data_IF_343231599752
#
_entry.id   IF_343231599752
#
_cell.length_a   1.000
_cell.length_b   1.000
_cell.length_c   1.000
_cell.angle_alpha   90.00
_cell.angle_beta   90.00
_cell.angle_gamma   90.00
#
_symmetry.space_group_name_H-M   'P 1'
#
loop_
_entity.id
_entity.type
_entity.pdbx_description
1 polymer ?
#
# COMPACT_ATOMS: atom_id res chain seq x y z
N UNK A 1 18.67 -14.21 -2.22
CA UNK A 1 18.27 -15.42 -1.11
C UNK A 1 16.88 -15.66 -1.77
N UNK A 2 16.13 -16.14 -2.39
CA UNK A 2 14.69 -16.90 -2.47
C UNK A 2 13.54 -16.62 -1.37
N UNK A 3 14.23 -16.66 0.31
CA UNK A 3 13.50 -15.95 0.97
C UNK A 3 12.86 -14.51 0.90
N UNK A 4 12.70 -13.65 0.42
CA UNK A 4 11.86 -12.77 -0.17
C UNK A 4 10.12 -12.54 0.79
N UNK A 5 10.07 -12.01 1.63
CA UNK A 5 8.67 -11.89 2.05
C UNK A 5 7.91 -11.04 0.62
N UNK A 6 7.88 -10.46 -0.12
CA UNK A 6 7.66 -10.07 -1.56
C UNK A 6 7.73 -11.49 -2.73
N UNK A 7 6.75 -11.87 -2.69
CA UNK A 7 7.03 -13.03 -3.81
C UNK A 7 7.64 -12.33 -5.31
N UNK A 8 8.32 -12.92 -5.98
CA UNK A 8 8.85 -12.94 -7.62
C UNK A 8 7.68 -13.01 -8.34
N UNK A 9 7.97 -12.53 -9.39
CA UNK A 9 6.73 -12.30 -10.07
C UNK A 9 5.35 -11.26 -9.97
N UNK A 10 4.03 -11.35 -10.82
CA UNK A 10 3.09 -10.23 -10.75
C UNK A 10 2.15 -10.80 -9.69
N UNK A 11 1.73 -10.05 -8.41
CA UNK A 11 0.76 -10.53 -7.81
C UNK A 11 -0.84 -10.08 -8.25
N UNK A 12 -1.93 -11.18 -7.88
CA UNK A 12 -2.88 -11.04 -8.11
C UNK A 12 -3.43 -9.57 -8.14
N UNK A 13 -4.65 -8.89 -8.94
CA UNK A 13 -5.01 -7.52 -8.87
C UNK A 13 -5.68 -7.46 -7.24
N UNK A 14 -5.40 -6.09 -6.72
CA UNK A 14 -5.85 -6.10 -4.97
C UNK A 14 -4.96 -6.70 -4.13
N UNK A 15 -4.00 -6.50 -4.44
CA UNK A 15 -2.37 -7.29 -3.59
C UNK A 15 -1.53 -6.35 -3.89
N UNK A 16 -0.95 -5.82 -2.52
CA UNK A 16 0.13 -4.62 -2.49
C UNK A 16 1.20 -5.09 -1.27
N UNK A 17 2.23 -5.03 -1.43
CA UNK A 17 3.33 -4.72 -0.15
C UNK A 17 3.05 -2.86 0.27
N UNK A 18 3.44 -3.08 1.38
CA UNK A 18 3.90 -1.26 2.13
C UNK A 18 4.95 -1.49 3.15
N UNK A 19 5.19 -0.78 3.19
CA UNK A 19 6.42 -0.55 4.19
C UNK A 19 6.23 0.68 5.33
N UNK A 20 5.83 0.41 6.10
CA UNK A 20 4.74 1.49 7.17
C UNK A 20 5.49 1.21 8.66
N UNK A 21 5.63 2.48 9.51
CA UNK A 21 6.34 2.31 10.74
C UNK A 21 5.08 1.02 11.84
N UNK A 22 5.69 0.40 12.52
CA UNK A 22 4.72 -0.79 13.57
C UNK A 22 5.04 0.28 14.59
N UNK A 23 4.13 -0.31 15.56
CA UNK A 23 3.71 0.54 16.92
C UNK A 23 5.03 0.43 17.62
N UNK A 24 6.18 -0.24 17.52
CA UNK A 24 7.40 0.12 18.06
C UNK A 24 8.39 0.93 17.33
N UNK A 25 7.37 1.89 16.08
CA UNK A 25 8.51 2.61 15.47
C UNK A 25 9.57 2.47 14.71
N UNK A 26 9.21 0.99 14.50
CA UNK A 26 10.40 0.46 13.45
C UNK A 26 9.77 0.08 11.79
N UNK A 27 10.13 0.26 10.70
CA UNK A 27 9.73 0.42 9.54
C UNK A 27 9.54 -1.48 9.08
N UNK A 28 8.17 -1.88 8.69
CA UNK A 28 7.60 -2.84 8.70
C UNK A 28 7.01 -3.47 7.22
N UNK A 29 7.36 -4.44 6.59
CA UNK A 29 6.81 -4.85 5.62
C UNK A 29 4.92 -5.40 5.89
N UNK A 30 4.20 -4.76 5.11
CA UNK A 30 2.96 -5.28 5.44
C UNK A 30 1.96 -6.11 3.96
N UNK A 31 1.28 -6.50 3.55
CA UNK A 31 0.44 -7.08 2.81
C UNK A 31 -0.57 -6.29 2.54
N UNK A 32 -1.53 -5.80 1.67
CA UNK A 32 -2.91 -5.42 2.18
C UNK A 32 -3.31 -6.29 0.48
N UNK A 33 -4.89 -6.35 0.56
CA UNK A 33 -5.62 -7.57 -0.24
C UNK A 33 -6.95 -7.18 -0.10
N UNK A 34 -7.48 -7.20 -1.55
CA UNK A 34 -8.20 -6.10 -1.87
C UNK A 34 -9.44 -7.58 -2.68
N UNK A 35 -10.33 -7.80 -1.79
CA UNK A 35 -11.36 -8.59 -3.25
C UNK A 35 -12.71 -7.71 -3.04
N UNK A 36 -13.11 -7.67 -4.22
CA UNK A 36 -14.68 -7.05 -4.61
C UNK A 36 -15.13 -8.16 -5.03
N UNK A 37 -16.83 -7.70 -4.57
CA UNK A 37 -17.59 -8.27 -4.52
C UNK A 37 -18.87 -7.75 -4.99
N UNK A 38 -19.94 -8.61 -6.10
CA UNK A 38 -21.13 -7.37 -6.03
C UNK A 38 -21.45 -6.87 -5.05
N UNK A 39 -22.32 -5.51 -4.66
CA UNK A 39 -22.89 -5.02 -3.91
C UNK A 39 -23.30 -3.84 -3.74
N UNK A 40 -23.52 -2.95 -2.73
CA UNK A 40 -23.59 -1.49 -2.71
C UNK A 40 -22.81 -0.61 -2.55
N UNK A 41 -21.35 -0.96 -2.66
CA UNK A 41 -20.46 0.02 -2.01
C UNK A 41 -20.17 0.35 -0.76
N UNK A 42 -19.89 -0.80 0.19
CA UNK A 42 -19.68 -1.37 1.14
C UNK A 42 -18.29 -1.34 1.29
N UNK A 43 -17.77 -1.09 2.46
CA UNK A 43 -15.88 -1.28 2.79
C UNK A 43 -16.35 -2.18 4.44
N UNK A 44 -15.55 -3.66 3.93
CA UNK A 44 -15.33 -4.05 4.99
C UNK A 44 -13.34 -4.50 5.18
N UNK A 45 -13.06 -4.39 6.80
CA UNK A 45 -11.60 -4.29 6.92
C UNK A 45 -11.13 -5.11 8.06
N UNK A 46 -10.09 -5.99 7.60
CA UNK A 46 -10.34 -6.97 8.67
C UNK A 46 -8.40 -6.81 8.39
N UNK A 47 -7.66 -7.23 9.87
CA UNK A 47 -6.29 -7.91 9.96
C UNK A 47 -6.54 -6.44 11.11
N UNK A 48 -5.13 -6.44 11.30
CA UNK A 48 -4.09 -5.35 12.44
C UNK A 48 -4.02 -3.76 12.32
N UNK A 49 -5.10 -3.16 11.52
CA UNK A 49 -5.09 -2.09 11.00
C UNK A 49 -6.63 -0.76 11.63
N UNK A 50 -5.96 0.16 11.86
CA UNK A 50 -7.25 1.13 12.22
C UNK A 50 -8.39 1.05 11.01
N UNK A 51 -9.26 1.20 10.95
CA UNK A 51 -10.47 1.85 10.00
C UNK A 51 -10.35 2.78 9.40
N UNK A 52 -9.93 3.92 10.15
CA UNK A 52 -9.98 5.35 9.57
C UNK A 52 -9.09 5.94 8.94
N UNK A 53 -7.96 5.09 8.32
CA UNK A 53 -7.22 5.53 7.16
C UNK A 53 -7.34 4.65 5.73
N UNK A 54 -8.02 3.57 6.22
CA UNK A 54 -8.55 2.54 5.19
C UNK A 54 -9.80 3.71 4.60
N UNK A 55 -10.72 3.73 5.58
CA UNK A 55 -12.24 4.97 5.34
C UNK A 55 -11.72 6.08 4.76
N UNK A 56 -10.56 6.66 4.77
CA UNK A 56 -9.79 7.63 4.22
C UNK A 56 -9.60 7.43 2.65
N UNK A 57 -8.75 6.12 2.37
CA UNK A 57 -8.46 6.05 1.35
C UNK A 57 -9.61 5.70 0.25
N UNK A 58 -11.03 4.91 1.10
CA UNK A 58 -11.91 4.32 0.35
C UNK A 58 -12.82 5.50 -0.01
N UNK A 59 -13.30 6.28 0.28
CA UNK A 59 -14.27 7.68 0.30
C UNK A 59 -13.12 8.30 -0.87
N UNK A 60 -11.72 8.87 -0.62
CA UNK A 60 -11.13 9.29 -1.70
C UNK A 60 -11.27 8.66 -3.07
N UNK A 61 -11.20 7.09 -3.13
CA UNK A 61 -11.46 6.08 -4.19
C UNK A 61 -13.07 6.53 -5.05
N UNK A 62 -14.18 6.28 -3.70
CA UNK A 62 -15.26 6.50 -4.35
C UNK A 62 -15.31 7.63 -5.61
N UNK A 63 -14.81 8.91 -4.83
CA UNK A 63 -15.12 10.69 -5.20
C UNK A 63 -14.48 10.81 -6.54
N UNK A 64 -13.37 9.76 -6.61
CA UNK A 64 -12.50 9.88 -7.89
C UNK A 64 -11.87 8.68 -9.15
N UNK A 65 -13.23 7.77 -8.57
CA UNK A 65 -12.90 6.74 -9.12
C UNK A 65 -13.03 6.99 -10.72
N UNK A 66 -13.87 7.26 -11.03
CA UNK A 66 -13.77 8.12 -12.90
C UNK A 66 -12.45 8.64 -13.53
N UNK A 67 -11.92 9.26 -12.58
CA UNK A 67 -10.73 9.69 -12.98
C UNK A 67 -9.42 8.78 -13.34
N UNK A 68 -9.85 7.80 -12.53
CA UNK A 68 -8.53 6.60 -12.49
C UNK A 68 -8.95 5.90 -13.80
N UNK A 69 -10.54 5.50 -13.52
CA UNK A 69 -11.07 5.11 -15.39
C UNK A 69 -12.69 4.94 -15.18
N UNK A 70 -13.30 5.16 -16.25
CA UNK A 70 -14.37 5.45 -16.35
C UNK A 70 -14.92 3.38 -16.34
N UNK A 71 -14.34 2.65 -16.22
CA UNK A 71 -14.99 1.30 -15.72
C UNK A 71 -14.96 0.60 -14.76
N UNK A 72 -14.56 1.57 -13.62
CA UNK A 72 -14.70 1.66 -11.96
C UNK A 72 -16.22 1.48 -11.55
N UNK A 73 -16.73 0.79 -10.80
CA UNK A 73 -18.17 0.61 -10.43
C UNK A 73 -18.09 1.08 -9.16
N UNK A 74 -17.35 1.52 -8.32
CA UNK A 74 -17.63 1.58 -6.91
C UNK A 74 -19.02 1.23 -6.70
N UNK A 75 -19.73 1.83 -6.71
CA UNK A 75 -20.87 1.88 -6.12
C UNK A 75 -21.80 0.50 -6.31
N UNK A 76 -21.62 -0.17 -7.29
CA UNK A 76 -22.26 -1.88 -7.63
C UNK A 76 -21.22 -2.62 -7.09
N UNK A 77 -20.10 -2.60 -6.13
CA UNK A 77 -19.47 -3.82 -5.65
C UNK A 77 -19.08 -3.20 -4.06
N UNK A 78 -19.18 -4.18 -3.73
CA UNK A 78 -18.31 -4.41 -1.97
C UNK A 78 -16.65 -4.81 -1.77
N UNK A 79 -16.17 -3.95 -0.77
CA UNK A 79 -14.66 -3.84 -0.76
C UNK A 79 -14.44 -4.31 0.58
N UNK A 80 -13.68 -5.56 0.47
CA UNK A 80 -13.14 -6.27 1.28
C UNK A 80 -11.50 -5.94 1.19
N UNK A 81 -10.82 -5.11 2.33
CA UNK A 81 -9.50 -5.01 2.37
C UNK A 81 -8.71 -5.86 3.39
N UNK A 82 -7.85 -7.35 3.40
CA UNK A 82 -7.47 -7.39 4.47
C UNK A 82 -5.44 -6.86 4.68
N UNK A 83 -5.52 -6.44 5.86
CA UNK A 83 -3.57 -6.27 6.28
C UNK A 83 -3.17 -7.62 6.74
N UNK A 84 -2.18 -8.14 6.13
CA UNK A 84 -1.34 -9.33 6.83
C UNK A 84 -0.04 -8.10 6.98
N UNK A 85 0.25 -8.56 8.69
CA UNK A 85 1.36 -8.01 8.99
C UNK A 85 2.43 -8.94 9.04
N UNK A 86 3.30 -8.98 7.66
CA UNK A 86 4.48 -10.23 7.77
C UNK A 86 5.92 -10.19 8.42
N UNK A 87 5.88 -9.02 9.36
CA UNK A 87 6.95 -9.29 10.15
C UNK A 87 6.80 -9.29 11.47
N UNK A 88 5.58 -9.12 12.34
CA UNK A 88 4.88 -9.33 13.50
C UNK A 88 5.13 -7.77 13.87
N UNK A 89 5.23 -6.57 13.70
CA UNK A 89 5.90 -5.78 14.31
C UNK A 89 4.12 -4.55 14.51
N UNK A 90 3.28 -5.08 14.58
CA UNK A 90 2.00 -4.76 14.96
C UNK A 90 1.14 -3.10 13.79
N UNK A 91 -0.17 -2.62 14.06
CA UNK A 91 -0.58 -2.17 13.51
C UNK A 91 0.52 -1.08 12.62
N UNK A 92 0.44 -1.09 11.38
CA UNK A 92 0.87 0.10 10.92
C UNK A 92 0.22 1.60 11.36
N UNK A 93 1.44 2.70 11.04
CA UNK A 93 1.04 4.26 11.70
C UNK A 93 0.18 4.61 10.12
N UNK A 94 0.82 4.05 8.85
CA UNK A 94 0.35 4.74 7.85
C UNK A 94 -0.49 3.19 6.83
N UNK A 95 -1.82 3.74 6.32
CA UNK A 95 -1.78 2.84 5.28
C UNK A 95 -3.35 3.36 4.31
N UNK A 96 -3.11 5.03 4.35
CA UNK A 96 -4.25 5.39 3.29
C UNK A 96 -3.71 5.20 2.00
N UNK A 97 -2.35 5.52 1.09
CA UNK A 97 -1.93 5.84 0.48
C UNK A 97 -2.25 3.98 -0.58
N UNK A 98 -1.24 3.13 0.60
CA UNK A 98 -0.96 1.80 0.04
C UNK A 98 -2.62 1.05 -0.25
N UNK A 99 -3.55 1.54 1.09
CA UNK A 99 -4.93 0.74 0.52
C UNK A 99 -5.57 1.22 -0.85
N UNK A 100 -5.28 2.85 -0.98
CA UNK A 100 -6.05 3.52 -1.95
C UNK A 100 -5.76 2.74 -3.46
N UNK A 101 -4.11 2.47 -3.51
CA UNK A 101 -3.51 2.26 -4.50
C UNK A 101 -4.22 0.54 -4.85
N UNK A 102 -4.21 -0.38 -3.18
CA UNK A 102 -4.74 -1.36 -3.58
C UNK A 102 -6.23 -1.62 -4.07
N UNK A 103 -7.25 -0.59 -3.75
CA UNK A 103 -8.61 -0.41 -4.00
C UNK A 103 -8.61 -0.47 -5.91
N UNK A 104 -7.65 0.54 -5.92
CA UNK A 104 -7.66 0.91 -7.09
C UNK A 104 -7.38 -0.40 -8.22
N UNK A 105 -5.84 -1.08 -8.02
CA UNK A 105 -5.94 -2.81 -8.50
C UNK A 105 -6.90 -3.51 -8.47
N UNK A 106 -7.40 -3.49 -7.07
CA UNK A 106 -8.91 -4.53 -7.45
C UNK A 106 -10.08 -4.25 -8.02
N UNK A 107 -10.23 -3.13 -7.98
CA UNK A 107 -11.63 -2.24 -8.60
C UNK A 107 -10.74 -2.40 -10.48
N UNK A 108 -9.95 -2.27 -11.09
CA UNK A 108 -9.25 -2.24 -12.23
C UNK A 108 -9.12 -3.75 -12.56
N UNK A 109 -9.00 -4.82 -11.95
CA UNK A 109 -8.50 -6.27 -12.28
C UNK A 109 -7.44 -6.20 -12.76
N UNK A 110 -6.81 -4.87 -12.44
CA UNK A 110 -5.38 -4.74 -13.29
C UNK A 110 -4.07 -5.29 -11.93
N UNK A 111 -2.93 -6.15 -12.00
CA UNK A 111 -2.28 -5.70 -10.72
C UNK A 111 -1.17 -4.99 -10.70
N UNK A 112 -0.31 -4.58 -9.70
CA UNK A 112 0.49 -3.78 -9.57
C UNK A 112 1.77 -4.67 -10.04
N UNK A 113 2.81 -3.77 -10.47
CA UNK A 113 4.48 -4.18 -11.18
C UNK A 113 4.76 -4.90 -9.91
N UNK A 114 5.37 -6.52 -10.53
CA UNK A 114 6.52 -7.31 -9.39
C UNK A 114 7.23 -7.17 -8.53
N UNK A 115 7.20 -7.31 -7.47
CA UNK A 115 7.97 -7.02 -6.02
C UNK A 115 8.03 -5.88 -6.17
N UNK A 116 7.03 -4.68 -6.39
CA UNK A 116 6.75 -3.93 -5.92
C UNK A 116 6.23 -3.46 -4.16
N UNK A 117 7.18 -2.19 -3.56
CA UNK A 117 6.97 -1.99 -2.08
C UNK A 117 6.71 -0.06 -2.29
N UNK A 118 5.36 0.12 -1.64
CA UNK A 118 4.72 1.35 -1.53
C UNK A 118 5.16 1.91 -0.25
N UNK A 119 5.75 3.26 -0.07
CA UNK A 119 5.57 4.23 0.77
C UNK A 119 5.04 5.44 0.50
N UNK A 120 5.34 6.38 1.91
CA UNK A 120 4.68 7.11 2.10
C UNK A 120 2.78 7.08 2.35
N UNK A 121 2.45 8.37 2.42
CA UNK A 121 0.74 8.51 3.06
C UNK A 121 0.21 9.33 2.31
N UNK A 122 -1.06 9.37 2.30
CA UNK A 122 -2.08 10.29 1.80
C UNK A 122 -2.98 10.87 2.74
N UNK A 123 -3.25 11.70 3.16
CA UNK A 123 -4.08 13.05 3.53
C UNK A 123 -5.59 12.36 2.59
N UNK A 124 -6.77 13.02 3.70
CA UNK A 124 -8.14 12.93 3.18
C UNK A 124 -8.19 13.88 2.02
N UNK A 125 -7.19 14.99 2.15
CA UNK A 125 -7.38 15.63 0.87
C UNK A 125 -6.63 15.38 -0.23
N UNK A 126 -6.14 14.15 -0.55
CA UNK A 126 -5.05 14.15 -1.32
C UNK A 126 -3.72 14.46 -1.36
N UNK A 127 -3.36 15.21 -0.19
CA UNK A 127 -1.66 15.59 -0.17
C UNK A 127 -1.23 14.60 0.25
N UNK A 128 0.48 14.19 -1.05
CA UNK A 128 0.69 13.06 -0.78
C UNK A 128 1.90 13.24 0.37
N UNK A 129 2.18 12.91 1.52
CA UNK A 129 3.04 12.78 2.54
C UNK A 129 4.67 12.27 2.71
N UNK A 130 5.70 12.48 2.60
CA UNK A 130 6.88 12.04 2.36
C UNK A 130 6.80 10.51 3.67
N UNK A 131 7.91 9.49 3.03
CA UNK A 131 8.27 8.58 4.05
C UNK A 131 9.06 9.03 4.87
N UNK A 132 9.01 8.54 6.13
CA UNK A 132 9.69 8.44 7.46
C UNK A 132 10.94 7.51 7.21
N UNK A 133 12.17 7.89 7.62
CA UNK A 133 13.33 6.85 7.87
C UNK A 133 13.29 6.17 6.25
N UNK A 134 13.87 7.48 5.52
CA UNK A 134 13.67 6.49 4.03
C UNK A 134 14.56 5.48 4.08
N UNK A 135 15.91 5.74 4.46
CA UNK A 135 16.72 4.55 4.34
C UNK A 135 17.36 3.36 4.86
N UNK A 136 15.86 3.19 5.95
CA UNK A 136 15.79 2.41 7.06
C UNK A 136 14.62 1.48 6.09
N UNK A 137 14.09 1.93 5.84
CA UNK A 137 12.45 1.54 4.75
C UNK A 137 12.86 0.96 3.62
N UNK A 138 13.46 1.63 3.09
CA UNK A 138 14.39 1.06 1.98
C UNK A 138 15.12 -0.21 2.40
N UNK A 139 16.03 -0.43 3.12
CA UNK A 139 16.37 -1.65 3.47
C UNK A 139 16.26 -2.47 4.03
N UNK A 140 14.60 -2.45 4.33
CA UNK A 140 13.65 -3.44 4.94
C UNK A 140 12.67 -4.13 3.43
N UNK A 141 12.47 -2.88 2.92
CA UNK A 141 11.86 -3.61 1.63
C UNK A 141 13.07 -4.23 0.54
N UNK A 142 13.88 -4.08 0.54
CA UNK A 142 15.38 -4.07 0.16
C UNK A 142 15.22 -5.92 0.38
N UNK A 143 15.66 -6.22 1.91
CA UNK A 143 15.65 -7.27 2.40
C UNK A 143 14.54 -8.35 1.91
N UNK A 144 13.29 -7.88 2.23
CA UNK A 144 12.24 -8.26 1.71
C UNK A 144 11.84 -8.87 0.33
N UNK A 145 12.64 -8.14 -0.46
CA UNK A 145 12.67 -8.82 -2.21
C UNK A 145 12.08 -7.57 -3.12
N UNK A 146 11.70 -6.58 -2.36
CA UNK A 146 11.66 -5.69 -3.23
C UNK A 146 12.30 -5.19 -4.47
N UNK A 147 12.35 -5.26 -5.71
CA UNK A 147 12.79 -4.42 -6.73
C UNK A 147 12.48 -3.52 -7.46
N UNK A 148 11.49 -2.51 -6.76
CA UNK A 148 10.39 -1.47 -7.05
C UNK A 148 9.88 -1.04 -6.25
N UNK A 149 10.05 0.73 -6.01
CA UNK A 149 9.24 1.05 -5.20
C UNK A 149 8.70 2.13 -5.46
N UNK A 150 7.52 2.45 -4.97
CA UNK A 150 6.82 4.01 -5.07
C UNK A 150 6.94 4.70 -4.35
N UNK A 151 7.43 5.80 -4.21
CA UNK A 151 7.60 6.56 -3.47
C UNK A 151 7.40 8.39 -3.72
N UNK A 152 7.40 8.85 -2.77
CA UNK A 152 6.43 10.23 -2.72
C UNK A 152 7.31 11.50 -3.36
N UNK A 153 7.06 12.34 -3.95
CA UNK A 153 8.34 13.21 -4.84
C UNK A 153 8.89 13.97 -3.72
N UNK A 154 7.90 14.07 -2.38
CA UNK A 154 8.58 14.88 -1.47
C UNK A 154 9.69 14.15 -1.00
N UNK A 155 9.95 13.10 -1.20
CA UNK A 155 10.85 11.86 -0.50
C UNK A 155 12.38 12.00 -0.96
N UNK A 156 12.62 12.83 -2.78
CA UNK A 156 13.18 13.03 -3.50
C UNK A 156 14.69 13.48 -2.80
N UNK A 157 14.64 14.25 -1.83
CA UNK A 157 15.49 14.92 -0.93
C UNK A 157 16.22 14.00 0.02
N UNK A 158 15.96 13.44 0.29
CA UNK A 158 16.25 12.14 1.61
C UNK A 158 17.64 11.04 0.82
N UNK A 159 17.38 10.69 -0.91
CA UNK A 159 18.18 9.60 -1.32
C UNK A 159 19.40 9.87 -1.19
N UNK A 160 20.00 11.14 -0.73
CA UNK A 160 21.24 10.76 -0.78
C UNK A 160 21.91 10.24 0.56
N UNK A 161 21.02 10.38 1.42
CA UNK A 161 21.16 9.78 3.11
C UNK A 161 21.05 7.91 2.83
N UNK A 162 20.49 7.35 1.41
CA UNK A 162 20.81 6.13 1.40
C UNK A 162 21.74 5.31 1.02
N UNK A 163 22.24 4.38 2.08
CA UNK A 163 23.50 3.10 1.02
C UNK A 163 23.61 2.93 -0.16
N UNK A 164 24.23 3.58 -0.94
CA UNK A 164 24.22 2.95 -2.51
C UNK A 164 24.73 1.43 -2.67
N UNK A 165 24.85 0.63 -1.98
CA UNK A 165 24.44 -0.93 -1.99
C UNK A 165 22.81 -0.97 -2.31
N UNK A 166 22.17 -0.19 -2.02
CA UNK A 166 20.65 -0.39 -2.08
C UNK A 166 20.22 -0.28 -3.71
N UNK A 167 20.81 0.55 -4.55
CA UNK A 167 20.43 1.19 -6.10
C UNK A 167 20.99 0.02 -7.11
#
# INVERSE_FOLDING_TARGET
TGGGLIPEGRPNPGIVHTIAMSGNEMPTIYRIEIQTLAGTGKLLVSGPLSREPVRIAFDYFKAHASRVSGSIRAGEHDFHLHLVDLQGGGEPDVSTLASLIALCSGALGRPVQSQLAIMGDMSLGGVITPTRNLAESLQVAFDAGAKRILLPMSSVGDIPTVPGELF
#
